data_IF_246805926321
#
_entry.id   IF_246805926321
#
_cell.length_a   1.000
_cell.length_b   1.000
_cell.length_c   1.000
_cell.angle_alpha   90.00
_cell.angle_beta   90.00
_cell.angle_gamma   90.00
#
_symmetry.space_group_name_H-M   'P 1'
#
loop_
_entity.id
_entity.type
_entity.pdbx_description
1 polymer ?
#
# COMPACT_ATOMS: atom_id res chain seq x y z
N UNK A 1 8.38 -9.88 18.49
CA UNK A 1 6.90 -9.43 18.29
C UNK A 1 6.82 -10.34 16.81
N UNK A 2 5.20 -10.51 16.41
CA UNK A 2 5.00 -10.97 15.46
C UNK A 2 3.34 -10.91 14.46
N UNK A 3 3.61 -10.39 13.75
CA UNK A 3 2.51 -10.34 13.25
C UNK A 3 2.08 -11.91 12.64
N UNK A 4 0.45 -12.53 12.59
CA UNK A 4 -0.10 -14.16 12.00
C UNK A 4 0.09 -13.24 10.33
N UNK A 5 -0.23 -14.09 9.56
CA UNK A 5 -0.52 -14.07 8.47
C UNK A 5 -1.88 -13.46 8.01
N UNK A 6 -2.89 -13.45 8.94
CA UNK A 6 -4.01 -12.65 8.55
C UNK A 6 -4.36 -11.17 9.28
N UNK A 7 -3.00 -10.65 9.38
CA UNK A 7 -2.60 -9.72 10.54
C UNK A 7 -1.80 -8.60 9.31
N UNK A 8 -1.47 -9.47 8.43
CA UNK A 8 -0.20 -8.88 7.27
C UNK A 8 -1.20 -8.22 5.92
N UNK A 9 -2.28 -7.71 6.23
CA UNK A 9 -2.99 -7.42 5.55
C UNK A 9 -2.24 -5.95 4.40
N UNK A 10 -2.56 -5.66 3.38
CA UNK A 10 -2.00 -4.36 2.44
C UNK A 10 -2.28 -3.27 3.73
N UNK A 11 -3.25 -2.73 3.94
CA UNK A 11 -3.83 -2.22 5.05
C UNK A 11 -2.75 -1.88 5.99
N UNK A 12 -2.74 -3.09 6.85
CA UNK A 12 -1.57 -3.36 7.71
C UNK A 12 -0.07 -3.15 7.54
N UNK A 13 0.25 -3.48 6.32
CA UNK A 13 1.55 -2.99 5.47
C UNK A 13 2.03 -1.74 5.58
N UNK A 14 0.57 -0.65 5.12
CA UNK A 14 1.00 0.46 4.86
C UNK A 14 1.15 0.93 6.13
N UNK A 15 -0.09 0.54 7.41
CA UNK A 15 -0.25 1.64 8.58
C UNK A 15 1.66 1.20 9.09
N UNK A 16 2.33 0.22 8.81
CA UNK A 16 3.36 -0.49 9.77
C UNK A 16 4.39 0.82 8.79
N UNK A 17 4.38 0.94 7.63
CA UNK A 17 5.43 2.33 6.41
C UNK A 17 5.19 3.20 7.14
N UNK A 18 4.07 3.60 7.21
CA UNK A 18 4.01 5.20 7.93
C UNK A 18 3.76 5.70 9.07
N UNK A 19 4.32 4.58 10.37
CA UNK A 19 4.70 4.23 11.48
C UNK A 19 3.39 4.82 12.05
N UNK A 20 1.96 4.49 11.42
CA UNK A 20 0.54 4.24 12.47
C UNK A 20 0.12 2.98 13.39
N UNK A 21 1.46 3.27 14.11
CA UNK A 21 1.19 1.68 15.53
C UNK A 21 1.91 2.02 16.63
N UNK A 22 1.34 1.58 17.79
CA UNK A 22 2.31 1.82 18.63
C UNK A 22 2.52 0.31 19.32
N UNK A 23 2.93 -0.14 19.76
CA UNK A 23 3.39 -1.55 20.69
C UNK A 23 2.91 -1.32 22.09
N UNK A 24 2.28 -2.77 22.83
CA UNK A 24 1.86 -2.55 23.90
C UNK A 24 1.99 -3.89 24.50
N UNK A 25 2.42 -4.00 25.19
CA UNK A 25 3.02 -5.25 26.28
C UNK A 25 1.62 -5.34 27.25
N UNK A 26 1.42 -6.95 26.32
CA UNK A 26 -0.16 -7.73 27.57
C UNK A 26 0.42 -8.66 28.23
N UNK A 27 -0.33 -8.73 29.55
CA UNK A 27 -0.01 -10.14 30.22
C UNK A 27 -1.23 -11.27 29.80
N UNK A 28 -0.63 -11.89 29.59
CA UNK A 28 -1.04 -13.40 29.22
C UNK A 28 -1.92 -14.49 30.62
N UNK A 29 -2.68 -15.03 30.07
CA UNK A 29 -3.78 -16.31 31.65
C UNK A 29 -2.23 -16.73 32.20
N UNK A 30 -1.20 -16.94 31.56
CA UNK A 30 -0.28 -17.65 32.49
C UNK A 30 0.41 -16.90 32.87
N UNK A 31 0.37 -15.48 33.20
CA UNK A 31 1.48 -14.26 33.78
C UNK A 31 2.59 -13.82 32.98
N UNK A 32 2.85 -14.98 31.49
CA UNK A 32 3.83 -14.41 30.88
C UNK A 32 3.08 -13.09 30.27
N UNK A 33 4.05 -12.29 29.50
CA UNK A 33 4.03 -10.95 28.62
C UNK A 33 4.10 -11.23 27.29
N UNK A 34 4.03 -10.62 26.32
CA UNK A 34 3.74 -10.70 25.09
C UNK A 34 3.59 -9.21 24.27
N UNK A 35 4.77 -8.74 23.37
CA UNK A 35 4.36 -6.96 23.02
C UNK A 35 3.48 -7.21 21.91
N UNK A 36 2.22 -7.07 21.46
CA UNK A 36 1.59 -6.84 20.40
C UNK A 36 1.69 -5.19 19.78
N UNK A 37 0.99 -4.99 18.71
CA UNK A 37 1.08 -4.54 17.85
C UNK A 37 -0.36 -4.28 17.68
N UNK A 38 -0.28 -2.25 18.03
CA UNK A 38 -2.16 -1.83 17.89
C UNK A 38 -1.71 -0.68 16.95
N UNK A 39 -2.66 -0.93 16.02
CA UNK A 39 -2.72 0.59 14.91
C UNK A 39 -3.34 1.65 15.26
N UNK A 40 -2.66 2.80 15.24
CA UNK A 40 -3.36 4.45 15.19
C UNK A 40 -3.98 4.88 14.51
N UNK A 41 -4.20 5.86 14.06
CA UNK A 41 -4.89 7.02 13.60
C UNK A 41 -6.20 6.07 12.28
N UNK A 42 -6.81 5.79 13.21
CA UNK A 42 -8.01 5.26 12.38
C UNK A 42 -8.52 5.95 11.21
N UNK A 43 -9.00 7.36 11.77
CA UNK A 43 -9.40 8.06 10.97
C UNK A 43 -8.84 8.33 9.90
N UNK A 44 -7.38 7.50 9.29
CA UNK A 44 -6.90 8.20 8.20
C UNK A 44 -7.01 6.48 7.10
N UNK A 45 -7.85 5.38 8.10
CA UNK A 45 -7.50 4.14 7.28
C UNK A 45 -8.92 4.17 6.31
N UNK A 46 -9.70 5.01 5.70
CA UNK A 46 -10.41 5.51 5.19
C UNK A 46 -9.80 5.58 3.54
N UNK A 47 -8.82 6.43 3.99
CA UNK A 47 -8.42 7.06 2.93
C UNK A 47 -7.05 6.42 2.38
N UNK A 48 -6.04 5.54 3.16
CA UNK A 48 -5.50 4.42 2.69
C UNK A 48 -6.44 3.39 2.29
N UNK A 49 -7.72 2.65 2.20
CA UNK A 49 -8.25 1.97 1.70
C UNK A 49 -8.72 2.45 0.49
N UNK A 50 -8.84 3.77 0.36
CA UNK A 50 -9.27 4.21 -1.32
C UNK A 50 -7.48 4.38 -2.03
N UNK A 51 -6.77 4.40 -1.58
CA UNK A 51 -5.30 4.88 -2.66
C UNK A 51 -5.14 2.99 -2.73
N UNK A 52 -5.66 2.52 -1.24
CA UNK A 52 -5.17 0.69 -1.96
C UNK A 52 -6.07 0.39 -3.15
N UNK A 53 -7.14 0.30 -3.10
CA UNK A 53 -8.06 0.10 -4.40
C UNK A 53 -7.53 0.90 -5.33
N UNK A 54 -7.27 2.55 -5.43
CA UNK A 54 -6.42 2.89 -7.27
C UNK A 54 -5.22 2.36 -7.11
N UNK A 55 -4.86 1.67 -5.90
CA UNK A 55 -2.64 1.45 -6.55
C UNK A 55 -3.52 0.26 -7.11
N UNK A 56 -3.95 -1.16 -6.98
CA UNK A 56 -4.44 -2.04 -6.90
C UNK A 56 -5.11 -1.96 -8.81
N UNK A 57 -5.74 -0.76 -8.72
CA UNK A 57 -6.76 -0.80 -10.54
C UNK A 57 -5.31 -0.61 -11.09
N UNK A 58 -4.56 0.38 -10.62
CA UNK A 58 -3.32 0.76 -11.85
C UNK A 58 -2.59 -0.43 -12.16
N UNK A 59 -2.00 -1.47 -11.15
CA UNK A 59 -1.32 -2.45 -11.27
C UNK A 59 -2.23 -3.12 -12.07
N UNK A 60 -3.86 -3.73 -11.90
CA UNK A 60 -4.08 -4.21 -13.02
C UNK A 60 -4.22 -3.83 -14.38
N UNK A 61 -4.30 -2.22 -14.40
CA UNK A 61 -4.16 -2.01 -15.83
C UNK A 61 -2.72 -2.26 -16.76
N UNK A 62 -1.98 -2.25 -15.67
CA UNK A 62 -0.85 -2.26 -16.06
C UNK A 62 0.00 -3.60 -16.82
N UNK A 63 -0.87 -4.54 -15.72
CA UNK A 63 -0.78 -5.83 -16.30
C UNK A 63 -1.34 -6.50 -17.77
N UNK A 64 -2.36 -5.28 -17.81
CA UNK A 64 -2.89 -5.72 -18.75
C UNK A 64 -3.86 -7.04 -19.38
N UNK A 65 -4.44 -7.62 -18.25
CA UNK A 65 -4.64 -9.05 -18.51
C UNK A 65 -5.63 -9.51 -19.92
N UNK A 66 -4.78 -10.78 -20.33
CA UNK A 66 -6.21 -11.09 -20.85
C UNK A 66 -7.38 -11.25 -20.81
N UNK A 67 -8.77 -10.96 -21.65
CA UNK A 67 -9.74 -11.32 -21.73
C UNK A 67 -10.30 -12.68 -20.85
N UNK A 68 -9.42 -13.81 -21.13
CA UNK A 68 -10.01 -15.03 -20.78
C UNK A 68 -9.26 -15.59 -19.44
N UNK A 69 -8.99 -14.58 -18.45
CA UNK A 69 -8.65 -14.31 -17.23
C UNK A 69 -9.35 -13.89 -16.33
N UNK A 70 -9.70 -15.12 -15.49
CA UNK A 70 -10.99 -14.93 -14.67
C UNK A 70 -10.94 -13.91 -13.40
N UNK A 71 -11.96 -13.42 -12.55
CA UNK A 71 -11.03 -12.63 -11.48
C UNK A 71 -10.24 -13.76 -10.65
N UNK A 72 -10.16 -15.05 -10.25
CA UNK A 72 -9.99 -15.55 -9.69
C UNK A 72 -7.74 -15.76 -10.08
N UNK A 73 -8.04 -15.92 -11.02
CA UNK A 73 -6.94 -15.55 -11.72
C UNK A 73 -5.94 -14.38 -11.64
N UNK A 74 -7.46 -13.23 -11.60
CA UNK A 74 -6.16 -11.63 -11.60
C UNK A 74 -5.73 -11.71 -10.19
N UNK A 75 -6.60 -12.11 -8.93
CA UNK A 75 -6.77 -12.21 -7.59
C UNK A 75 -5.36 -12.88 -7.36
N UNK A 76 -4.57 -14.00 -8.04
CA UNK A 76 -3.83 -14.84 -7.57
C UNK A 76 -2.30 -14.11 -8.21
N UNK A 77 -2.62 -13.91 -9.66
CA UNK A 77 -1.23 -13.03 -10.40
C UNK A 77 -0.94 -11.74 -9.26
N UNK A 78 -2.04 -10.86 -8.74
CA UNK A 78 -1.96 -9.66 -7.92
C UNK A 78 -1.28 -9.96 -6.61
N UNK A 79 -1.01 -11.11 -6.28
CA UNK A 79 -0.17 -11.83 -4.96
C UNK A 79 0.82 -10.92 -4.90
N UNK A 80 1.35 -11.52 -6.24
CA UNK A 80 3.24 -11.10 -6.20
C UNK A 80 3.33 -9.81 -6.27
N UNK A 81 2.43 -8.98 -6.44
CA UNK A 81 2.51 -7.03 -6.72
C UNK A 81 2.08 -6.93 -5.59
N UNK A 82 2.11 -7.13 -4.14
CA UNK A 82 1.48 -6.88 -3.22
C UNK A 82 2.68 -5.76 -2.41
N UNK A 83 3.86 -5.99 -2.75
CA UNK A 83 5.06 -4.71 -2.77
C UNK A 83 4.73 -3.53 -3.11
N UNK A 84 4.45 -4.00 -4.43
CA UNK A 84 4.24 -2.79 -5.22
C UNK A 84 3.04 -1.77 -5.13
N UNK A 85 2.34 -2.74 -4.68
CA UNK A 85 0.85 -1.69 -4.47
C UNK A 85 1.12 -0.83 -2.89
N UNK A 86 1.54 -1.50 -2.31
CA UNK A 86 2.00 -0.92 -0.64
C UNK A 86 3.01 0.38 -0.77
N UNK A 87 3.75 0.31 -1.40
CA UNK A 87 5.10 1.24 -2.04
C UNK A 87 4.06 2.54 -2.71
N UNK A 88 3.10 1.87 -3.78
CA UNK A 88 2.04 2.77 -4.56
C UNK A 88 1.39 3.53 -3.38
N UNK A 89 0.56 2.95 -2.58
CA UNK A 89 -0.09 3.44 -1.01
C UNK A 89 0.69 4.60 -0.58
N UNK A 90 1.82 4.22 -0.22
CA UNK A 90 2.53 4.72 1.04
C UNK A 90 3.13 6.35 0.35
N UNK A 91 3.52 6.12 -1.10
CA UNK A 91 3.62 7.10 -2.21
C UNK A 91 2.75 8.03 -2.67
N UNK A 92 1.40 7.47 -2.60
CA UNK A 92 0.20 8.17 -2.78
C UNK A 92 -0.18 9.37 -1.59
N UNK A 93 -0.16 8.19 -0.61
CA UNK A 93 -0.73 8.96 0.75
C UNK A 93 0.48 10.13 0.99
N UNK A 94 1.72 10.24 0.75
CA UNK A 94 2.41 11.60 1.14
C UNK A 94 2.18 12.47 0.07
N UNK A 95 1.84 12.65 -1.31
CA UNK A 95 1.59 13.19 -2.08
C UNK A 95 0.16 13.98 -1.46
N UNK A 96 -0.51 13.11 -1.06
CA UNK A 96 -2.20 13.34 -0.44
C UNK A 96 -2.12 14.87 0.06
N UNK A 97 -1.25 15.01 1.09
CA UNK A 97 -0.89 16.28 1.80
C UNK A 97 -0.12 17.36 1.18
N UNK A 98 0.82 16.71 0.18
CA UNK A 98 1.67 17.90 -0.34
C UNK A 98 1.07 18.71 -1.49
N UNK A 99 -0.06 17.92 -2.05
CA UNK A 99 -0.89 18.51 -3.48
C UNK A 99 -0.94 20.17 -3.20
N UNK A 100 -1.74 20.10 -1.67
CA UNK A 100 -1.89 21.27 -1.28
C UNK A 100 -1.30 22.55 -1.61
N UNK A 101 0.07 21.64 -0.47
CA UNK A 101 1.22 22.86 0.27
C UNK A 101 1.47 23.57 -1.61
N UNK A 102 1.95 22.32 -2.53
CA UNK A 102 2.34 22.31 -3.71
C UNK A 102 1.41 23.64 -4.57
N UNK A 103 0.67 23.72 -4.52
CA UNK A 103 -0.44 24.73 -4.62
C UNK A 103 -0.39 26.07 -4.68
N UNK A 104 -0.09 25.99 -3.25
CA UNK A 104 0.97 27.61 -2.59
C UNK A 104 1.74 27.94 -3.06
N UNK A 105 2.16 27.42 -4.14
CA UNK A 105 3.29 28.25 -4.85
C UNK A 105 4.71 28.35 -4.10
N UNK A 106 5.06 27.08 -3.96
CA UNK A 106 6.89 26.86 -3.66
C UNK A 106 7.46 27.31 -4.55
N UNK A 107 7.91 28.50 -4.57
CA UNK A 107 8.28 29.05 -5.97
C UNK A 107 9.49 28.91 -6.11
N UNK A 108 9.83 28.04 -6.78
CA UNK A 108 11.02 27.90 -7.04
C UNK A 108 11.49 26.68 -6.70
N UNK A 109 11.00 26.29 -5.52
CA UNK A 109 11.35 24.44 -5.05
C UNK A 109 11.20 23.76 -5.82
N UNK A 110 11.87 23.14 -6.54
CA UNK A 110 11.96 22.29 -7.70
C UNK A 110 12.12 20.86 -7.19
N UNK A 111 11.24 20.11 -6.44
CA UNK A 111 10.73 19.34 -5.81
C UNK A 111 11.11 17.90 -6.72
N UNK A 112 12.07 17.32 -6.36
CA UNK A 112 11.91 16.09 -7.39
C UNK A 112 11.40 14.89 -6.92
N UNK A 113 9.87 15.03 -6.98
CA UNK A 113 9.50 13.69 -6.26
C UNK A 113 10.10 13.09 -7.20
N UNK A 114 10.18 11.03 -6.48
CA UNK A 114 10.28 10.30 -7.08
C UNK A 114 9.27 10.15 -8.15
N UNK A 115 9.61 9.39 -9.37
CA UNK A 115 8.47 9.22 -10.15
C UNK A 115 7.90 7.97 -10.09
N UNK A 116 6.55 8.64 -9.81
CA UNK A 116 5.40 7.38 -9.27
C UNK A 116 5.46 6.14 -10.38
N UNK A 117 5.73 5.74 -11.85
CA UNK A 117 5.64 5.35 -12.44
C UNK A 117 7.29 4.54 -12.36
N UNK A 118 8.13 4.73 -11.44
CA UNK A 118 9.38 3.63 -11.21
C UNK A 118 9.06 2.71 -10.16
N UNK A 119 7.87 3.07 -9.62
CA UNK A 119 7.77 2.42 -8.75
C UNK A 119 6.94 1.06 -9.10
N UNK A 120 6.16 0.61 -10.44
CA UNK A 120 5.83 -0.46 -11.14
C UNK A 120 7.16 -1.58 -11.47
N UNK A 121 7.93 -1.74 -10.67
CA UNK A 121 8.96 -2.78 -10.74
C UNK A 121 8.78 -3.84 -10.97
N UNK A 122 9.35 -4.51 -11.92
CA UNK A 122 8.44 -6.06 -12.40
C UNK A 122 7.17 -5.93 -12.53
N UNK A 123 6.17 -4.78 -12.91
CA UNK A 123 5.40 -4.76 -13.60
C UNK A 123 5.19 -5.09 -15.04
N UNK A 124 4.82 -6.19 -15.68
CA UNK A 124 5.16 -6.03 -17.49
C UNK A 124 3.70 -6.29 -17.58
N UNK A 125 3.46 -5.63 -19.07
CA UNK A 125 1.86 -6.29 -19.74
C UNK A 125 2.09 -7.47 -19.61
N UNK A 126 1.27 -8.08 -20.11
CA UNK A 126 0.68 -9.56 -21.28
C UNK A 126 0.50 -8.89 -22.29
N UNK A 127 0.81 -9.61 -23.15
CA UNK A 127 1.12 -8.94 -24.68
C UNK A 127 -0.30 -9.71 -25.09
N UNK A 128 -0.87 -9.04 -25.82
CA UNK A 128 -2.34 -9.70 -26.70
C UNK A 128 -1.94 -10.16 -28.05
N UNK A 129 -2.12 -11.17 -28.02
CA UNK A 129 -1.87 -11.63 -30.12
C UNK A 129 -2.72 -11.39 -30.33
N UNK A 130 -2.68 -10.72 -31.29
CA UNK A 130 -3.31 -10.20 -32.84
C UNK A 130 -3.98 -11.39 -33.34
#
# INVERSE_FOLDING_TARGET
>A
MELNKAEYTILAQVKIRLKQFHIETVTNEDDTTKDVVVFDNKEDDLLIEQLIKQATEDVKNRRNYPDSYTEKMITEDLKQFEGVIVNLVVYDHSQAGEEFMASFGENGVSRTWKDRDSLFVGVFPFVKML
#
